data_IF_097469011451
#
_entry.id   IF_097469011451
#
_cell.length_a   1.000
_cell.length_b   1.000
_cell.length_c   1.000
_cell.angle_alpha   90.00
_cell.angle_beta   90.00
_cell.angle_gamma   90.00
#
_symmetry.space_group_name_H-M   'P 1'
#
loop_
_entity.id
_entity.type
_entity.pdbx_description
1 polymer ?
#
# COMPACT_ATOMS: atom_id res chain seq x y z
N UNK A 1 -17.14 -3.78 12.85
CA UNK A 1 -16.84 -2.08 14.40
C UNK A 1 -17.39 -0.97 13.31
N UNK A 2 -17.79 -0.01 13.93
CA UNK A 2 -18.10 0.99 13.34
C UNK A 2 -16.88 2.18 13.04
N UNK A 3 -16.99 2.48 11.33
CA UNK A 3 -16.08 3.45 11.15
C UNK A 3 -16.13 4.44 11.50
N UNK A 4 -15.49 5.37 11.96
CA UNK A 4 -15.78 6.81 11.56
C UNK A 4 -15.21 7.17 10.23
N UNK A 5 -14.20 6.96 9.51
CA UNK A 5 -14.40 7.78 8.32
C UNK A 5 -14.46 6.42 7.18
N UNK A 6 -15.24 6.70 6.23
CA UNK A 6 -15.77 5.40 5.27
C UNK A 6 -16.44 6.27 3.63
N UNK A 7 -16.05 5.33 3.18
CA UNK A 7 -16.22 5.46 1.26
C UNK A 7 -17.33 5.04 1.06
N UNK A 8 -18.58 6.24 0.94
CA UNK A 8 -19.67 6.00 0.14
C UNK A 8 -19.83 5.15 -1.09
N UNK A 9 -21.06 4.56 -1.22
CA UNK A 9 -21.50 3.92 -2.77
C UNK A 9 -20.85 4.70 -4.08
N UNK A 10 -21.44 6.24 -3.84
CA UNK A 10 -21.01 6.94 -5.18
C UNK A 10 -19.52 7.59 -5.28
N UNK A 11 -18.49 6.68 -4.09
CA UNK A 11 -17.17 7.12 -3.89
C UNK A 11 -16.56 8.41 -3.13
N UNK A 12 -17.37 9.13 -2.76
CA UNK A 12 -17.17 9.96 -1.86
C UNK A 12 -16.46 9.45 -0.31
N UNK A 13 -15.69 10.28 0.13
CA UNK A 13 -15.05 10.09 1.58
C UNK A 13 -16.19 10.71 2.63
N UNK A 14 -16.94 10.51 3.50
CA UNK A 14 -17.18 10.60 4.56
C UNK A 14 -16.68 10.36 6.35
N UNK A 15 -16.56 11.68 7.12
CA UNK A 15 -16.35 11.14 8.57
C UNK A 15 -17.69 11.47 9.24
N UNK A 16 -17.24 11.08 10.57
CA UNK A 16 -18.50 10.91 11.80
C UNK A 16 -17.71 11.39 12.57
N UNK A 17 -18.22 12.65 13.19
CA UNK A 17 -17.40 12.94 14.69
C UNK A 17 -18.65 13.66 15.49
N UNK A 18 -17.86 13.60 17.07
CA UNK A 18 -18.59 14.35 17.48
C UNK A 18 -18.02 15.83 18.10
N UNK A 19 -18.28 16.39 19.54
CA UNK A 19 -17.60 17.38 19.92
C UNK A 19 -16.08 16.85 20.40
N UNK A 20 -14.58 17.81 20.37
CA UNK A 20 -13.41 17.49 20.69
C UNK A 20 -13.96 17.10 22.24
N UNK A 21 -12.79 16.32 23.09
CA UNK A 21 -12.53 15.90 24.12
C UNK A 21 -11.78 16.81 24.79
N UNK A 22 -11.95 17.30 26.14
CA UNK A 22 -11.05 18.12 27.10
C UNK A 22 -10.24 16.80 27.17
N UNK A 23 -8.80 17.27 28.29
CA UNK A 23 -8.07 16.81 28.70
C UNK A 23 -8.11 15.73 29.61
N UNK A 24 -9.58 15.62 30.80
CA UNK A 24 -10.28 14.70 31.68
C UNK A 24 -11.14 13.68 30.15
N UNK A 25 -10.89 13.44 29.17
CA UNK A 25 -11.71 12.95 28.48
C UNK A 25 -13.21 13.00 27.78
N UNK A 26 -13.57 14.37 28.46
CA UNK A 26 -14.63 14.43 28.63
C UNK A 26 -15.39 15.37 27.03
N UNK A 27 -16.25 15.03 26.91
CA UNK A 27 -17.02 16.12 25.69
C UNK A 27 -16.80 17.67 25.61
N UNK A 28 -16.21 18.15 24.91
CA UNK A 28 -16.35 19.84 25.06
C UNK A 28 -17.48 20.39 24.76
N UNK A 29 -17.67 21.74 25.70
CA UNK A 29 -19.21 22.53 25.18
C UNK A 29 -18.61 23.00 23.94
N UNK A 30 -19.95 23.39 23.32
CA UNK A 30 -19.96 24.05 22.11
C UNK A 30 -18.57 25.23 21.79
N UNK A 31 -19.03 25.96 22.73
CA UNK A 31 -17.77 27.30 22.86
C UNK A 31 -16.71 27.60 22.95
N UNK A 32 -16.43 25.76 24.02
CA UNK A 32 -14.96 25.29 23.80
C UNK A 32 -14.17 24.30 22.42
N UNK A 33 -15.35 23.71 21.80
CA UNK A 33 -14.75 23.41 20.43
C UNK A 33 -14.81 24.31 19.01
N UNK A 34 -15.63 24.91 19.07
CA UNK A 34 -15.40 25.70 18.65
C UNK A 34 -14.13 26.87 18.53
N UNK A 35 -13.02 26.96 17.77
CA UNK A 35 -11.74 27.83 17.60
C UNK A 35 -12.51 29.16 17.44
N UNK A 36 -12.86 29.07 15.81
CA UNK A 36 -13.39 30.45 14.99
C UNK A 36 -14.12 29.87 14.18
N UNK A 37 -14.54 30.91 13.29
CA UNK A 37 -15.97 30.57 11.80
C UNK A 37 -15.55 29.80 11.16
N UNK A 38 -14.34 28.69 11.30
CA UNK A 38 -13.65 27.94 10.43
C UNK A 38 -13.17 26.84 10.85
N UNK A 39 -13.41 26.93 12.27
CA UNK A 39 -12.21 25.84 12.46
C UNK A 39 -13.20 25.20 13.85
N UNK A 40 -13.24 23.97 14.45
CA UNK A 40 -14.03 23.07 15.32
C UNK A 40 -13.24 22.21 15.52
N UNK A 41 -13.06 21.95 16.84
CA UNK A 41 -12.29 20.69 17.46
C UNK A 41 -12.93 19.35 17.62
N UNK A 42 -12.53 18.23 16.68
CA UNK A 42 -14.19 17.18 17.23
C UNK A 42 -13.18 16.17 17.44
N UNK A 43 -14.06 14.93 17.19
CA UNK A 43 -13.58 13.77 18.26
C UNK A 43 -14.34 12.71 17.12
N UNK A 44 -13.58 12.30 16.38
CA UNK A 44 -14.04 10.73 15.53
C UNK A 44 -15.40 9.81 16.46
N UNK A 45 -16.51 9.50 15.53
CA UNK A 45 -16.85 8.23 16.01
C UNK A 45 -16.28 7.04 15.70
N UNK A 46 -15.77 6.27 16.03
CA UNK A 46 -16.22 5.01 15.90
C UNK A 46 -14.31 4.51 15.67
N UNK A 47 -14.09 3.77 14.31
CA UNK A 47 -12.48 3.19 14.24
C UNK A 47 -12.04 4.06 13.09
N UNK A 48 -10.95 4.21 13.19
CA UNK A 48 -9.71 4.73 11.60
C UNK A 48 -9.01 3.27 11.68
N UNK A 49 -8.94 3.08 10.15
CA UNK A 49 -8.53 2.62 9.60
C UNK A 49 -6.96 3.27 8.88
N UNK A 50 -5.59 2.65 9.08
CA UNK A 50 -4.89 2.74 8.87
C UNK A 50 -3.85 1.85 7.81
N UNK A 51 -3.63 2.19 6.42
CA UNK A 51 -2.50 1.56 5.67
C UNK A 51 -0.93 2.11 6.26
N UNK A 52 -0.35 1.10 5.73
CA UNK A 52 1.16 0.80 5.72
C UNK A 52 1.36 1.76 4.66
N UNK A 53 2.44 3.15 4.13
CA UNK A 53 3.34 3.46 2.96
C UNK A 53 4.22 2.70 2.74
N UNK A 54 4.75 2.70 1.28
CA UNK A 54 6.11 2.11 1.10
C UNK A 54 6.19 0.89 1.08
N UNK A 55 4.94 -0.12 1.47
CA UNK A 55 5.15 -1.79 1.62
C UNK A 55 3.83 -1.87 0.82
N UNK A 56 3.69 -3.57 0.52
CA UNK A 56 2.63 -3.96 0.18
C UNK A 56 2.55 -5.66 0.69
N UNK A 57 1.72 -5.98 1.59
CA UNK A 57 2.03 -7.57 2.24
C UNK A 57 0.63 -8.46 1.12
N UNK A 58 1.07 -9.78 1.35
CA UNK A 58 0.55 -10.34 0.60
C UNK A 58 -1.60 -10.73 1.48
N UNK A 59 -2.61 -10.72 0.99
CA UNK A 59 -3.94 -9.80 0.77
C UNK A 59 -4.10 -11.45 1.35
N UNK A 60 -5.16 -11.14 2.92
CA UNK A 60 -6.00 -12.14 3.61
C UNK A 60 -6.84 -12.37 2.67
N UNK A 61 -7.75 -11.34 1.90
CA UNK A 61 -8.71 -11.56 0.78
C UNK A 61 -8.98 -10.38 0.17
N UNK A 62 -9.48 -10.47 -0.46
CA UNK A 62 -10.01 -9.66 -1.82
C UNK A 62 -11.11 -10.24 -2.74
N UNK A 63 -11.80 -9.30 -3.68
CA UNK A 63 -12.98 -9.45 -4.74
C UNK A 63 -12.28 -10.00 -5.71
N UNK A 64 -13.36 -11.03 -6.35
CA UNK A 64 -13.06 -12.04 -6.94
C UNK A 64 -13.74 -11.13 -8.75
N UNK A 65 -13.77 -11.52 -9.79
CA UNK A 65 -14.01 -11.07 -10.80
C UNK A 65 -15.70 -11.57 -10.95
N UNK A 66 -15.56 -12.48 -10.92
CA UNK A 66 -17.18 -12.98 -10.56
C UNK A 66 -18.60 -12.67 -9.60
N UNK A 67 -17.56 -11.60 -8.37
CA UNK A 67 -18.33 -11.24 -7.40
C UNK A 67 -17.76 -10.08 -6.59
N UNK A 68 -17.45 -8.97 -7.78
CA UNK A 68 -16.39 -7.07 -7.60
C UNK A 68 -17.34 -6.85 -5.98
N UNK A 69 -18.36 -6.81 -6.02
CA UNK A 69 -18.68 -6.47 -4.41
C UNK A 69 -18.43 -6.89 -3.54
N UNK A 70 -17.71 -7.86 -3.44
CA UNK A 70 -17.67 -9.11 -2.24
C UNK A 70 -16.07 -9.34 -2.03
N UNK A 71 -15.49 -9.10 -0.90
CA UNK A 71 -14.61 -9.61 -0.06
C UNK A 71 -14.54 -11.38 -0.30
N UNK A 72 -13.79 -11.97 -0.84
CA UNK A 72 -13.46 -13.50 -0.24
C UNK A 72 -11.84 -13.41 0.37
N UNK A 73 -11.99 -14.59 1.14
CA UNK A 73 -10.55 -15.10 1.62
C UNK A 73 -9.60 -15.38 0.74
N UNK A 74 -8.49 -15.13 0.39
CA UNK A 74 -7.34 -15.73 -0.18
C UNK A 74 -7.51 -17.39 -0.63
N UNK A 75 -7.57 -17.80 0.45
CA UNK A 75 -7.68 -19.22 1.15
C UNK A 75 -9.19 -19.96 0.89
N UNK A 76 -9.54 -19.28 -0.05
CA UNK A 76 -11.48 -20.05 -0.30
C UNK A 76 -11.08 -20.73 -1.06
N UNK A 77 -12.06 -21.83 -1.88
CA UNK A 77 -11.94 -23.01 -2.48
C UNK A 77 -12.41 -21.72 -4.27
N UNK A 78 -13.18 -20.70 -4.08
CA UNK A 78 -13.59 -19.53 -5.21
C UNK A 78 -11.83 -19.11 -5.78
N UNK A 79 -11.00 -18.85 -4.60
CA UNK A 79 -9.99 -18.04 -5.46
C UNK A 79 -9.07 -19.46 -5.69
N UNK A 80 -9.09 -20.25 -5.11
CA UNK A 80 -7.77 -21.66 -5.84
C UNK A 80 -8.49 -21.82 -7.44
N UNK A 81 -9.73 -22.04 -7.34
CA UNK A 81 -10.36 -22.40 -8.82
C UNK A 81 -9.79 -21.12 -9.56
N UNK A 82 -10.32 -19.76 -9.05
CA UNK A 82 -9.43 -18.56 -10.16
C UNK A 82 -8.00 -18.72 -10.09
N UNK A 83 -7.17 -18.48 -9.21
CA UNK A 83 -6.00 -18.53 -9.71
C UNK A 83 -5.12 -19.82 -10.12
N UNK A 84 -5.63 -21.16 -10.33
CA UNK A 84 -5.47 -22.06 -11.09
C UNK A 84 -5.24 -21.81 -12.39
N UNK A 85 -6.14 -21.06 -13.12
CA UNK A 85 -6.01 -19.98 -14.54
C UNK A 85 -6.98 -18.97 -14.43
N UNK A 86 -6.47 -17.99 -13.97
CA UNK A 86 -7.44 -16.69 -14.01
C UNK A 86 -6.53 -15.55 -15.62
N UNK A 87 -6.74 -16.85 -16.47
CA UNK A 87 -7.21 -16.30 -17.99
C UNK A 87 -7.91 -17.36 -19.08
N UNK A 88 -8.03 -18.31 -17.64
CA UNK A 88 -9.48 -18.85 -18.92
C UNK A 88 -10.34 -17.95 -19.27
N UNK A 89 -10.98 -18.80 -20.42
CA UNK A 89 -12.02 -18.45 -21.53
C UNK A 89 -13.39 -18.27 -20.27
N UNK A 90 -13.91 -17.28 -20.51
CA UNK A 90 -15.19 -16.68 -19.91
C UNK A 90 -14.96 -15.77 -18.99
N UNK A 91 -13.65 -15.37 -18.48
CA UNK A 91 -13.20 -14.17 -17.59
C UNK A 91 -13.63 -13.22 -18.04
N UNK A 92 -13.88 -12.27 -17.33
CA UNK A 92 -14.08 -10.65 -17.95
C UNK A 92 -12.15 -10.03 -18.97
N UNK A 93 -12.35 -9.68 -19.95
CA UNK A 93 -11.14 -9.19 -20.58
C UNK A 93 -10.65 -8.86 -20.64
N UNK A 94 -8.96 -8.58 -20.12
CA UNK A 94 -8.48 -6.95 -19.52
C UNK A 94 -8.97 -6.05 -20.59
N UNK A 95 -8.46 -4.84 -20.00
CA UNK A 95 -9.00 -3.31 -20.81
C UNK A 95 -7.80 -2.20 -20.05
N UNK A 96 -6.91 -2.22 -20.98
CA UNK A 96 -6.43 -2.63 -22.17
C UNK A 96 -5.97 -4.21 -22.01
N UNK A 97 -5.75 -4.88 -23.29
CA UNK A 97 -5.11 -6.13 -22.50
C UNK A 97 -3.79 -6.14 -22.40
N UNK A 98 -3.32 -6.72 -21.56
CA UNK A 98 -1.88 -7.17 -21.01
C UNK A 98 -1.23 -7.75 -21.99
N UNK A 99 0.19 -7.05 -22.51
CA UNK A 99 1.60 -7.33 -22.97
C UNK A 99 1.66 -8.57 -23.33
N UNK A 100 1.82 -9.51 -23.55
CA UNK A 100 2.67 -10.87 -24.01
C UNK A 100 3.39 -11.37 -22.89
N UNK A 101 4.62 -10.46 -22.79
CA UNK A 101 5.20 -10.78 -21.63
C UNK A 101 5.32 -10.78 -20.07
N UNK A 102 4.25 -9.97 -19.64
CA UNK A 102 3.41 -9.85 -18.59
C UNK A 102 2.83 -10.93 -18.62
N UNK A 103 1.92 -11.25 -19.28
CA UNK A 103 0.77 -12.35 -19.51
C UNK A 103 1.09 -13.42 -19.26
N UNK A 104 2.32 -13.87 -19.67
CA UNK A 104 3.24 -15.01 -19.80
C UNK A 104 3.60 -15.45 -18.69
N UNK A 105 4.50 -14.23 -17.98
CA UNK A 105 5.43 -14.22 -16.95
C UNK A 105 4.09 -14.30 -15.49
N UNK A 106 3.08 -13.63 -15.84
CA UNK A 106 1.96 -13.94 -14.71
C UNK A 106 1.23 -15.40 -14.91
N UNK A 107 1.22 -15.72 -15.78
CA UNK A 107 0.99 -17.33 -16.04
C UNK A 107 1.49 -18.80 -15.53
N UNK A 108 3.30 -18.13 -15.58
CA UNK A 108 4.00 -19.33 -14.78
C UNK A 108 4.22 -18.85 -13.51
N UNK A 109 3.51 -17.98 -13.10
CA UNK A 109 3.38 -18.06 -11.48
C UNK A 109 1.89 -18.44 -10.73
N UNK A 110 0.97 -18.35 -11.80
CA UNK A 110 -0.63 -19.00 -11.35
C UNK A 110 -0.47 -20.15 -11.38
N UNK A 111 -1.29 -21.01 -11.02
CA UNK A 111 -1.72 -22.64 -10.72
C UNK A 111 -2.20 -22.61 -9.52
N UNK A 112 -2.47 -24.02 -8.93
CA UNK A 112 -3.24 -25.00 -8.63
C UNK A 112 -3.27 -24.07 -6.64
N UNK A 113 -1.56 -24.00 -6.82
CA UNK A 113 -0.90 -23.87 -5.12
C UNK A 113 -0.59 -22.37 -4.87
N UNK A 114 -1.05 -21.39 -5.74
CA UNK A 114 -1.48 -20.04 -6.17
C UNK A 114 -1.60 -19.48 -5.02
N UNK A 115 -3.02 -19.44 -4.62
CA UNK A 115 -3.91 -19.17 -3.23
C UNK A 115 -3.22 -19.54 -2.27
N UNK A 116 -2.81 -20.75 -1.70
CA UNK A 116 -2.81 -21.40 -1.26
C UNK A 116 -1.27 -20.99 -0.10
N UNK A 117 -0.11 -20.54 -1.38
CA UNK A 117 0.75 -19.82 -0.89
C UNK A 117 0.81 -18.32 -0.90
N UNK A 118 -0.14 -17.77 -1.72
CA UNK A 118 -0.61 -16.48 -1.12
C UNK A 118 -0.87 -16.09 0.34
N UNK A 119 -1.91 -17.13 0.61
CA UNK A 119 -2.84 -16.99 2.29
C UNK A 119 -1.84 -17.19 3.27
N UNK A 120 -1.04 -18.25 3.02
CA UNK A 120 0.33 -18.66 4.13
C UNK A 120 0.85 -17.17 4.10
N UNK A 121 1.99 -16.97 2.87
CA UNK A 121 2.57 -15.74 3.08
C UNK A 121 1.54 -14.53 4.19
N UNK A 122 0.42 -14.45 3.89
CA UNK A 122 -0.36 -13.16 4.71
C UNK A 122 -0.67 -13.32 5.70
N UNK A 123 -0.82 -14.56 6.05
CA UNK A 123 -0.96 -14.99 7.66
C UNK A 123 0.37 -14.29 7.75
N UNK A 124 1.44 -15.46 7.84
CA UNK A 124 2.94 -15.17 8.27
C UNK A 124 2.84 -13.22 8.46
N UNK A 125 2.78 -12.70 7.71
CA UNK A 125 2.98 -11.44 7.73
C UNK A 125 2.21 -10.45 8.97
N UNK A 126 1.08 -11.31 9.21
CA UNK A 126 -0.11 -10.58 9.85
C UNK A 126 0.28 -10.86 10.85
N UNK A 127 0.78 -12.54 11.44
CA UNK A 127 2.03 -12.64 12.89
C UNK A 127 3.04 -11.63 13.13
N UNK A 128 3.82 -11.35 12.10
CA UNK A 128 5.21 -10.35 12.03
C UNK A 128 4.60 -9.37 12.71
N UNK A 129 3.80 -8.66 12.55
CA UNK A 129 3.15 -7.58 12.79
C UNK A 129 2.31 -7.33 13.86
N UNK A 130 2.01 -8.60 14.18
CA UNK A 130 1.41 -8.25 15.53
C UNK A 130 2.43 -8.81 16.54
N UNK A 131 3.52 -9.66 16.75
CA UNK A 131 4.32 -10.20 17.16
C UNK A 131 5.25 -8.27 17.56
N UNK A 132 5.87 -7.49 16.42
CA UNK A 132 6.21 -6.72 16.74
C UNK A 132 5.46 -5.26 17.39
N UNK A 133 3.98 -5.26 16.94
CA UNK A 133 3.12 -4.28 17.91
C UNK A 133 3.59 -4.63 19.37
N UNK A 134 3.29 -5.81 19.53
CA UNK A 134 2.70 -6.85 21.06
C UNK A 134 4.65 -6.61 21.95
N UNK A 135 5.35 -7.12 21.37
CA UNK A 135 6.91 -6.55 21.54
C UNK A 135 6.86 -5.64 22.12
N UNK A 136 6.36 -4.13 21.12
CA UNK A 136 7.17 -2.72 21.25
C UNK A 136 6.35 -2.10 22.87
N UNK A 137 4.53 -2.90 22.94
CA UNK A 137 3.42 -2.50 24.00
C UNK A 137 4.19 -3.27 25.05
N UNK A 138 4.72 -4.39 25.30
CA UNK A 138 5.12 -5.12 26.60
C UNK A 138 6.34 -4.22 26.57
N UNK A 139 7.31 -4.28 25.73
CA UNK A 139 8.76 -3.16 26.61
C UNK A 139 8.58 -1.86 26.82
N UNK A 140 7.59 -1.15 26.20
CA UNK A 140 6.91 0.08 26.96
C UNK A 140 6.32 0.08 28.06
N UNK A 141 6.11 -1.31 28.81
CA UNK A 141 5.08 -1.45 29.85
C UNK A 141 3.56 -1.44 30.21
N UNK A 142 2.96 -0.62 28.41
CA UNK A 142 1.93 -0.15 28.13
C UNK A 142 1.15 -1.33 28.36
N UNK A 143 -0.45 -1.27 28.85
CA UNK A 143 -1.47 -2.25 28.53
C UNK A 143 -2.30 -1.63 27.31
N UNK A 144 -3.40 -2.90 26.62
CA UNK A 144 -3.77 -2.09 25.62
C UNK A 144 -4.74 -0.57 25.19
N UNK A 145 -4.67 -0.28 26.75
CA UNK A 145 -6.11 0.55 26.65
C UNK A 145 -4.85 2.06 26.76
N UNK A 146 -3.34 1.90 27.47
CA UNK A 146 -2.74 2.52 27.17
C UNK A 146 -1.87 2.76 25.94
N UNK A 147 -1.99 2.15 25.08
CA UNK A 147 -0.71 2.08 24.03
C UNK A 147 -1.16 3.00 22.86
N UNK A 148 -0.09 3.83 22.94
CA UNK A 148 -0.58 4.41 21.45
C UNK A 148 0.51 4.42 20.04
N UNK A 149 0.13 4.54 19.38
CA UNK A 149 0.68 4.68 18.01
C UNK A 149 1.04 6.23 17.41
N UNK A 150 1.99 6.58 17.25
CA UNK A 150 2.64 7.24 16.37
C UNK A 150 2.41 7.31 15.25
N UNK A 151 2.00 8.11 13.87
CA UNK A 151 1.21 8.20 12.84
C UNK A 151 2.20 9.35 12.02
N UNK A 152 3.17 9.17 11.14
CA UNK A 152 3.71 10.01 10.29
C UNK A 152 3.18 9.82 8.91
N UNK A 153 2.19 11.00 8.11
CA UNK A 153 2.01 11.33 7.44
C UNK A 153 2.89 11.85 6.33
N UNK A 154 2.59 11.26 4.88
CA UNK A 154 3.26 11.72 3.72
C UNK A 154 2.45 13.00 2.99
N UNK A 155 2.63 13.09 1.78
CA UNK A 155 2.13 13.91 0.86
C UNK A 155 0.29 13.14 1.20
N UNK A 156 -0.04 12.00 0.68
CA UNK A 156 -1.60 11.87 0.88
C UNK A 156 -1.81 11.80 2.00
N UNK A 157 -2.89 11.64 2.71
CA UNK A 157 -3.32 11.62 4.38
C UNK A 157 -4.25 10.31 4.24
N UNK A 158 -5.04 10.67 3.31
CA UNK A 158 -6.12 9.41 2.87
C UNK A 158 -5.88 8.86 2.05
N UNK A 159 -6.71 7.37 1.82
CA UNK A 159 -6.58 6.76 0.50
C UNK A 159 -8.37 6.77 0.24
N UNK A 160 -9.01 6.29 -1.05
CA UNK A 160 -10.11 6.25 -1.20
C UNK A 160 -11.13 5.75 -0.34
N UNK A 161 -10.38 4.94 0.46
CA UNK A 161 -11.03 3.74 1.04
C UNK A 161 -11.26 4.80 2.73
N UNK A 162 -10.88 5.72 2.80
CA UNK A 162 -10.90 6.34 4.31
C UNK A 162 -9.84 5.94 5.27
N UNK A 163 -8.75 5.23 4.69
CA UNK A 163 -7.87 5.09 5.90
C UNK A 163 -7.20 6.11 5.60
N UNK A 164 -5.91 6.45 6.74
CA UNK A 164 -5.09 6.96 7.17
C UNK A 164 -3.89 6.25 6.20
N UNK A 165 -2.87 7.19 5.43
CA UNK A 165 -1.81 6.69 5.06
C UNK A 165 -0.46 7.43 5.40
N UNK A 166 0.17 5.90 6.69
CA UNK A 166 1.25 6.22 7.39
C UNK A 166 2.64 5.39 7.25
N UNK A 167 3.59 6.11 7.70
CA UNK A 167 4.27 5.41 8.72
C UNK A 167 3.89 5.19 10.15
N UNK A 168 3.51 4.04 10.79
CA UNK A 168 2.97 3.89 12.08
C UNK A 168 4.11 3.26 12.81
N UNK A 169 4.14 3.62 13.86
CA UNK A 169 5.37 3.50 14.96
C UNK A 169 4.79 3.42 16.71
N UNK A 170 5.62 2.94 17.49
CA UNK A 170 4.62 3.27 19.00
C UNK A 170 5.21 4.57 18.89
N UNK A 171 3.89 5.26 19.84
CA UNK A 171 4.38 7.01 20.30
C UNK A 171 4.96 6.63 21.84
N UNK A 172 6.66 6.82 21.93
CA UNK A 172 7.19 7.35 22.76
C UNK A 172 7.42 8.63 23.25
N UNK A 173 7.41 9.36 24.66
CA UNK A 173 7.24 10.57 24.54
C UNK A 173 9.15 10.91 24.21
N UNK A 174 10.01 10.21 24.55
CA UNK A 174 11.74 10.55 24.41
C UNK A 174 12.24 9.94 23.35
N UNK A 175 12.30 10.15 22.35
CA UNK A 175 13.70 9.64 21.06
C UNK A 175 14.78 8.77 21.61
N UNK A 176 15.29 7.93 21.05
CA UNK A 176 14.87 7.72 19.24
C UNK A 176 13.73 6.54 19.92
N UNK A 177 12.83 6.60 18.48
CA UNK A 177 12.01 5.60 18.50
C UNK A 177 12.59 4.43 17.42
N UNK A 178 12.22 2.99 17.81
CA UNK A 178 13.06 2.24 16.41
C UNK A 178 12.27 2.58 14.87
N UNK A 179 12.49 2.06 14.22
CA UNK A 179 12.45 2.29 12.68
C UNK A 179 10.69 1.86 12.79
N UNK A 180 10.51 2.29 12.15
CA UNK A 180 8.60 2.29 12.04
C UNK A 180 7.99 0.87 11.47
N UNK A 181 7.11 0.16 11.96
CA UNK A 181 6.66 -0.57 11.32
C UNK A 181 6.76 -1.30 10.20
N UNK A 182 6.91 0.10 9.19
CA UNK A 182 6.59 -0.71 8.02
C UNK A 182 7.96 -0.83 7.55
N UNK A 183 9.26 0.03 8.08
CA UNK A 183 10.64 -0.69 7.72
C UNK A 183 10.99 -1.42 8.17
N UNK A 184 10.26 -2.30 9.59
CA UNK A 184 10.93 -3.75 10.42
C UNK A 184 9.83 -4.37 9.34
N UNK A 185 8.59 -4.43 9.00
CA UNK A 185 7.92 -5.35 8.11
C UNK A 185 8.86 -5.65 6.76
N UNK A 186 9.47 -4.37 5.94
CA UNK A 186 10.36 -4.63 4.96
C UNK A 186 11.44 -4.97 5.13
N UNK A 187 12.34 -4.79 6.02
CA UNK A 187 13.39 -5.76 6.42
C UNK A 187 13.30 -7.02 6.90
N UNK A 188 12.17 -7.59 7.20
CA UNK A 188 12.06 -8.67 7.87
C UNK A 188 11.34 -9.37 6.72
N UNK A 189 11.40 -9.18 5.50
CA UNK A 189 11.17 -9.78 4.23
C UNK A 189 9.43 -10.11 4.51
N UNK A 190 8.37 -9.40 4.98
CA UNK A 190 7.42 -9.74 5.10
C UNK A 190 6.30 -8.94 4.42
N UNK A 191 7.22 -8.24 3.82
CA UNK A 191 6.11 -6.99 2.91
C UNK A 191 6.91 -6.78 1.50
N UNK A 192 6.29 -6.72 0.63
CA UNK A 192 7.23 -6.28 -1.01
C UNK A 192 7.06 -4.57 -1.04
N UNK A 193 7.98 -4.49 -1.16
CA UNK A 193 7.83 -2.60 -1.32
C UNK A 193 7.60 -2.71 -2.18
N UNK A 194 6.18 -1.34 -2.03
CA UNK A 194 5.66 -0.53 -3.06
C UNK A 194 5.81 1.34 -2.73
N UNK A 195 6.90 1.79 -3.27
CA UNK A 195 7.06 3.01 -3.32
C UNK A 195 6.47 3.48 -4.26
N UNK A 196 5.39 4.92 -4.09
CA UNK A 196 4.42 5.16 -4.80
C UNK A 196 5.14 6.90 -4.29
N UNK A 197 4.98 7.66 -5.24
CA UNK A 197 5.45 9.31 -4.85
C UNK A 197 4.34 9.62 -5.21
N UNK A 198 3.89 10.93 -4.44
CA UNK A 198 5.03 11.62 -3.74
C UNK A 198 5.17 10.83 -2.04
N UNK A 199 4.85 10.02 -1.88
CA UNK A 199 4.69 9.34 -0.32
C UNK A 199 5.85 8.30 0.24
N UNK A 200 7.03 8.79 -0.19
CA UNK A 200 8.23 7.95 -0.22
C UNK A 200 9.24 8.33 1.05
N UNK A 201 8.89 9.62 1.85
CA UNK A 201 9.36 9.72 2.69
C UNK A 201 8.35 11.03 3.72
N UNK A 202 7.95 10.62 4.87
CA UNK A 202 6.48 11.27 5.28
C UNK A 202 7.75 13.22 6.12
N UNK A 203 8.95 12.86 6.39
CA UNK A 203 9.63 14.32 6.91
C UNK A 203 10.26 15.41 6.33
N UNK A 204 10.43 14.49 5.09
CA UNK A 204 11.03 15.75 3.67
C UNK A 204 9.67 16.47 3.49
N UNK A 205 9.58 17.71 4.06
CA UNK A 205 8.71 18.90 3.65
C UNK A 205 9.25 19.40 2.04
N UNK A 206 8.26 19.23 1.26
CA UNK A 206 8.91 19.71 -0.06
C UNK A 206 7.99 21.05 -0.36
N UNK A 207 8.30 21.91 -0.95
CA UNK A 207 7.92 23.13 -1.16
C UNK A 207 6.92 23.00 -2.05
N UNK A 208 6.72 22.14 -2.66
CA UNK A 208 4.88 22.27 -3.31
C UNK A 208 5.22 20.74 -4.28
N UNK A 209 4.09 20.16 -4.12
CA UNK A 209 3.98 18.40 -5.34
C UNK A 209 4.89 18.63 -6.48
N UNK A 210 5.02 20.29 -7.30
CA UNK A 210 5.95 20.06 -8.66
C UNK A 210 7.33 20.10 -8.23
N UNK A 211 7.78 20.83 -7.02
CA UNK A 211 9.28 20.70 -6.34
C UNK A 211 9.88 19.39 -6.08
N UNK A 212 8.83 18.44 -6.18
CA UNK A 212 9.09 16.99 -5.51
C UNK A 212 9.15 16.35 -6.44
N UNK A 213 9.09 16.30 -7.66
CA UNK A 213 9.28 15.81 -9.04
C UNK A 213 11.15 15.68 -9.06
N UNK A 214 11.44 14.33 -9.30
CA UNK A 214 13.17 14.32 -9.38
C UNK A 214 13.14 14.56 -10.86
N UNK A 215 14.59 14.78 -11.05
CA UNK A 215 15.48 15.42 -11.96
C UNK A 215 15.46 14.15 -13.09
N UNK A 216 15.04 14.14 -14.05
CA UNK A 216 15.24 13.26 -14.91
C UNK A 216 17.24 12.96 -15.20
N UNK A 217 17.34 11.38 -15.61
CA UNK A 217 18.76 11.58 -16.06
C UNK A 217 19.81 11.57 -15.07
N UNK A 218 18.98 11.56 -13.29
CA UNK A 218 19.86 11.37 -12.32
C UNK A 218 19.39 10.32 -11.57
N UNK A 219 20.15 9.29 -10.71
CA UNK A 219 19.76 8.70 -9.72
C UNK A 219 18.47 8.87 -8.71
N UNK A 220 18.05 8.82 -8.02
CA UNK A 220 16.35 9.50 -7.49
C UNK A 220 17.58 8.75 -6.29
N UNK A 221 17.68 9.87 -5.24
CA UNK A 221 17.96 8.97 -4.20
C UNK A 221 17.44 10.02 -3.28
N UNK A 222 17.26 9.34 -2.29
CA UNK A 222 16.77 9.93 -0.55
C UNK A 222 16.75 8.68 0.43
N UNK A 223 17.51 9.52 1.28
CA UNK A 223 18.02 8.69 2.81
C UNK A 223 16.67 7.62 3.47
N UNK A 224 15.56 8.01 3.35
CA UNK A 224 14.57 7.39 4.22
C UNK A 224 14.39 5.82 2.78
N UNK A 225 13.98 6.18 1.19
CA UNK A 225 14.37 5.83 0.28
C UNK A 225 15.26 4.53 0.64
N UNK A 226 16.68 5.04 0.45
CA UNK A 226 17.76 4.20 0.15
C UNK A 226 17.62 3.01 1.34
N UNK A 227 17.69 3.70 2.48
CA UNK A 227 17.87 2.90 3.19
C UNK A 227 16.58 1.93 3.54
N UNK A 228 15.44 1.93 3.20
CA UNK A 228 14.07 0.63 3.16
C UNK A 228 14.55 -0.18 1.43
N UNK A 229 15.34 0.58 0.85
CA UNK A 229 15.45 -0.21 -0.56
C UNK A 229 16.73 -1.51 -0.37
N UNK A 230 18.02 -0.58 0.81
CA UNK A 230 19.09 -1.80 1.10
C UNK A 230 18.52 -2.72 2.13
N UNK A 231 17.01 -2.36 2.82
CA UNK A 231 16.58 -3.76 3.78
C UNK A 231 16.02 -4.26 2.86
N UNK A 232 15.24 -4.38 2.16
CA UNK A 232 14.55 -4.97 1.24
C UNK A 232 15.76 -6.25 0.41
N UNK A 233 16.69 -5.65 -0.14
CA UNK A 233 17.76 -6.14 -1.26
C UNK A 233 18.38 -7.06 -0.02
N UNK A 234 19.10 -6.66 1.16
CA UNK A 234 19.48 -7.88 2.31
C UNK A 234 18.14 -8.71 2.99
N UNK A 235 17.03 -8.62 3.16
CA UNK A 235 15.94 -9.54 3.25
C UNK A 235 16.37 -10.28 2.21
N UNK A 236 15.58 -10.43 0.93
CA UNK A 236 15.68 -10.78 0.09
C UNK A 236 17.25 -11.91 -0.19
N UNK A 237 18.28 -11.26 -0.21
CA UNK A 237 19.67 -11.74 0.22
C UNK A 237 19.91 -12.54 1.33
N UNK A 238 19.23 -12.51 2.73
CA UNK A 238 19.07 -13.42 3.47
C UNK A 238 17.74 -14.65 3.48
N UNK A 239 17.22 -14.89 2.09
CA UNK A 239 15.62 -15.27 1.92
C UNK A 239 14.84 -15.60 2.88
N UNK A 240 14.87 -14.07 3.53
CA UNK A 240 13.13 -14.06 4.81
C UNK A 240 11.98 -13.90 3.91
N UNK A 241 11.19 -14.45 4.88
CA UNK A 241 9.58 -14.34 4.93
C UNK A 241 9.08 -14.47 2.87
N UNK A 242 9.11 -13.42 2.29
CA UNK A 242 8.34 -13.70 1.16
C UNK A 242 9.55 -14.11 0.04
N UNK A 243 10.68 -14.25 0.37
CA UNK A 243 12.10 -14.60 -0.40
C UNK A 243 11.98 -15.78 -0.09
N UNK A 244 11.83 -16.55 0.90
CA UNK A 244 12.12 -17.95 1.04
C UNK A 244 12.95 -18.90 -0.47
N UNK A 245 13.48 -19.49 -0.62
CA UNK A 245 13.67 -19.81 -1.66
C UNK A 245 13.09 -21.29 -1.61
N UNK A 246 12.62 -21.94 -1.03
CA UNK A 246 11.57 -23.19 -1.12
C UNK A 246 10.20 -22.72 -1.26
N UNK A 247 9.60 -21.48 -0.81
CA UNK A 247 8.21 -21.56 -1.09
C UNK A 247 8.05 -19.57 -0.94
N UNK A 248 9.09 -19.13 -2.27
CA UNK A 248 8.56 -18.30 -2.63
C UNK A 248 6.99 -17.50 -2.58
N UNK A 249 7.02 -16.18 -2.46
CA UNK A 249 5.30 -15.50 -2.56
C UNK A 249 5.76 -15.54 -4.30
N UNK A 250 4.37 -16.13 -5.00
CA UNK A 250 4.06 -16.45 -6.52
C UNK A 250 3.64 -15.34 -7.05
N UNK A 251 2.89 -14.46 -6.20
CA UNK A 251 2.15 -13.37 -6.73
C UNK A 251 2.36 -11.85 -5.88
N UNK A 252 2.55 -10.98 -7.02
CA UNK A 252 3.02 -9.71 -5.83
C UNK A 252 1.58 -9.35 -5.68
N UNK A 253 0.88 -8.95 -4.08
CA UNK A 253 -0.29 -8.34 -3.82
C UNK A 253 -1.11 -7.86 -4.73
N UNK A 254 -0.28 -6.81 -5.72
CA UNK A 254 -0.78 -5.88 -6.98
C UNK A 254 -1.10 -6.50 -7.86
N UNK A 255 -0.23 -7.85 -7.74
CA UNK A 255 -0.50 -8.78 -9.07
C UNK A 255 -1.43 -9.27 -8.90
N UNK A 256 -2.18 -9.31 -7.57
CA UNK A 256 -3.25 -10.81 -7.18
C UNK A 256 -4.93 -9.34 -6.78
N UNK A 257 -4.25 -8.15 -6.72
CA UNK A 257 -5.54 -7.16 -6.78
C UNK A 257 -5.94 -6.53 -8.23
N UNK A 258 -5.18 -6.80 -9.57
CA UNK A 258 -5.47 -6.21 -10.50
C UNK A 258 -5.82 -7.79 -11.24
N UNK A 259 -5.74 -9.02 -11.06
CA UNK A 259 -6.23 -10.15 -11.81
C UNK A 259 -7.31 -10.34 -11.18
N UNK A 260 -7.78 -9.73 -9.91
CA UNK A 260 -9.19 -10.61 -9.15
C UNK A 260 -10.00 -9.23 -9.40
N UNK A 261 -9.69 -8.06 -9.66
CA UNK A 261 -10.52 -6.31 -9.56
C UNK A 261 -11.38 -6.79 -11.34
N UNK A 262 -12.31 -6.05 -10.78
CA UNK A 262 -13.09 -5.81 -12.33
C UNK A 262 -14.04 -4.71 -12.19
N UNK A 263 -14.24 -3.68 -13.22
CA UNK A 263 -14.80 -2.58 -13.54
C UNK A 263 -15.92 -2.71 -14.29
N UNK A 264 -17.12 -2.30 -14.10
CA UNK A 264 -17.90 -1.99 -14.98
C UNK A 264 -17.58 -0.95 -15.87
N UNK A 265 -17.42 -1.13 -16.77
CA UNK A 265 -17.11 -0.17 -18.38
C UNK A 265 -18.32 0.27 -19.00
N UNK A 266 -18.05 0.76 -20.16
CA UNK A 266 -19.18 1.24 -21.20
C UNK A 266 -19.70 -0.28 -22.40
N UNK A 267 -18.37 -0.88 -22.34
CA UNK A 267 -18.71 -1.88 -23.07
C UNK A 267 -18.82 -3.72 -22.26
N UNK A 268 -19.43 -3.65 -20.71
CA UNK A 268 -19.19 -4.45 -20.12
C UNK A 268 -18.04 -4.74 -18.78
N UNK A 269 -18.48 -5.59 -17.92
CA UNK A 269 -17.44 -6.08 -16.82
C UNK A 269 -15.81 -6.11 -17.86
N UNK A 270 -14.80 -5.23 -17.29
CA UNK A 270 -13.72 -5.67 -17.44
C UNK A 270 -12.46 -5.83 -16.50
N UNK A 271 -11.85 -6.17 -16.38
CA UNK A 271 -10.28 -6.25 -15.95
C UNK A 271 -9.29 -5.10 -15.57
N UNK A 272 -9.18 -3.97 -14.94
CA UNK A 272 -8.62 -3.15 -14.83
C UNK A 272 -7.05 -3.61 -15.00
N UNK A 273 -5.89 -3.79 -15.65
CA UNK A 273 -4.79 -4.08 -15.66
C UNK A 273 -3.83 -2.98 -14.65
N UNK A 274 -2.15 -3.06 -14.60
CA UNK A 274 -1.78 -2.25 -13.75
C UNK A 274 -2.10 -0.99 -14.03
N UNK A 275 -1.86 0.15 -13.54
CA UNK A 275 -2.29 1.84 -13.48
C UNK A 275 -1.46 2.42 -13.15
N UNK A 276 -0.18 2.34 -12.51
CA UNK A 276 1.01 3.30 -12.17
C UNK A 276 1.44 3.10 -13.14
N UNK A 277 2.73 4.02 -13.82
CA UNK A 277 3.94 4.12 -14.21
C UNK A 277 5.08 4.01 -13.36
N UNK A 278 5.82 3.46 -13.51
CA UNK A 278 6.84 3.02 -13.22
C UNK A 278 8.69 3.29 -13.71
N UNK A 279 9.34 4.04 -12.78
CA UNK A 279 10.58 4.17 -12.33
C UNK A 279 11.82 3.34 -12.39
N UNK A 280 13.04 3.06 -12.76
CA UNK A 280 13.83 2.27 -12.69
C UNK A 280 14.82 2.95 -11.67
N UNK A 281 14.49 2.73 -10.28
CA UNK A 281 15.82 3.70 -9.51
C UNK A 281 17.05 2.98 -9.26
N UNK A 282 17.53 1.86 -10.17
CA UNK A 282 18.73 2.27 -10.74
C UNK A 282 19.17 2.71 -12.14
N UNK A 283 18.14 2.59 -12.98
CA UNK A 283 19.04 3.10 -14.18
C UNK A 283 19.90 4.38 -14.13
N UNK A 284 19.15 5.68 -13.88
CA UNK A 284 19.49 6.58 -13.71
C UNK A 284 19.48 7.33 -14.78
N UNK A 285 18.08 7.03 -15.09
CA UNK A 285 17.81 7.29 -16.61
C UNK A 285 16.77 8.31 -16.42
N UNK A 286 15.85 9.06 -17.93
CA UNK A 286 14.65 9.96 -17.68
C UNK A 286 13.85 9.13 -18.11
N UNK A 287 13.46 8.12 -17.70
CA UNK A 287 12.29 7.14 -18.55
C UNK A 287 11.50 6.93 -17.38
N UNK A 288 9.94 6.74 -17.79
CA UNK A 288 8.98 6.42 -16.85
C UNK A 288 8.11 5.20 -18.08
N UNK A 289 8.59 4.24 -17.18
CA UNK A 289 7.74 2.88 -17.92
C UNK A 289 6.68 2.94 -17.98
N UNK A 290 5.44 2.18 -18.74
CA UNK A 290 4.18 1.99 -19.09
C UNK A 290 4.04 1.34 -17.81
N UNK A 291 2.67 1.30 -17.51
CA UNK A 291 2.09 0.75 -16.41
C UNK A 291 2.31 -0.91 -16.42
N UNK A 292 2.21 -1.76 -17.26
CA UNK A 292 2.36 -2.75 -18.05
C UNK A 292 3.88 -3.72 -17.80
N UNK A 293 4.82 -2.72 -17.87
CA UNK A 293 6.36 -2.82 -18.22
C UNK A 293 6.82 -2.87 -16.22
N UNK A 294 6.32 -2.86 -15.25
CA UNK A 294 6.80 -2.75 -14.35
C UNK A 294 7.90 -4.19 -13.80
N UNK A 295 7.69 -5.36 -14.57
CA UNK A 295 8.33 -6.32 -14.47
C UNK A 295 9.26 -6.41 -15.15
N UNK A 296 9.74 -5.64 -15.92
CA UNK A 296 11.13 -5.22 -16.59
C UNK A 296 11.84 -5.17 -15.94
N UNK A 297 11.77 -4.14 -14.41
CA UNK A 297 12.65 -3.88 -13.18
C UNK A 297 12.76 -5.00 -12.40
N UNK A 298 13.29 -5.89 -12.23
CA UNK A 298 13.63 -7.65 -11.81
C UNK A 298 13.15 -7.29 -10.70
N UNK A 299 13.92 -6.46 -9.56
CA UNK A 299 13.51 -6.12 -8.00
C UNK A 299 12.48 -5.59 -7.44
N UNK A 300 11.45 -5.73 -6.72
CA UNK A 300 10.83 -4.44 -6.33
C UNK A 300 10.70 -3.42 -5.73
N UNK A 301 12.31 -3.76 -4.71
CA UNK A 301 12.73 -2.47 -4.10
C UNK A 301 13.36 -1.81 -5.55
N UNK A 302 13.52 -1.42 -6.72
CA UNK A 302 14.11 -0.69 -7.17
C UNK A 302 12.91 -0.15 -8.36
N UNK A 303 11.56 -0.13 -7.66
CA UNK A 303 10.49 -0.01 -8.68
C UNK A 303 9.75 1.41 -7.60
N UNK A 304 10.09 2.48 -8.11
CA UNK A 304 8.89 3.74 -7.89
C UNK A 304 7.92 4.37 -8.71
N UNK A 305 6.83 3.75 -8.19
CA UNK A 305 5.65 3.87 -8.99
C UNK A 305 5.02 5.52 -8.60
N UNK A 306 4.24 5.84 -10.30
CA UNK A 306 3.88 7.28 -10.14
C UNK A 306 2.29 7.33 -10.66
N UNK A 307 1.72 7.85 -9.74
CA UNK A 307 0.60 7.69 -10.38
C UNK A 307 -0.17 8.25 -11.54
N UNK A 308 -0.94 7.99 -12.34
CA UNK A 308 -1.17 8.55 -14.08
C UNK A 308 -1.48 10.02 -13.79
N UNK A 309 -2.36 10.45 -12.40
CA UNK A 309 -2.48 12.06 -12.50
C UNK A 309 -1.54 13.21 -12.30
N UNK A 310 -0.43 12.24 -11.99
CA UNK A 310 1.15 12.99 -11.66
C UNK A 310 1.96 12.82 -12.78
N UNK A 311 1.62 12.33 -14.10
CA UNK A 311 2.32 12.06 -15.05
C UNK A 311 2.72 13.25 -15.94
N UNK A 312 1.62 14.28 -15.95
CA UNK A 312 2.00 15.32 -16.93
C UNK A 312 3.03 16.27 -15.98
N UNK A 313 3.16 16.31 -14.75
CA UNK A 313 4.14 16.87 -14.40
C UNK A 313 5.11 16.38 -14.19
N UNK A 314 5.55 14.95 -14.44
CA UNK A 314 7.39 14.21 -14.79
C UNK A 314 7.71 14.54 -15.98
N UNK A 315 6.51 14.45 -16.97
CA UNK A 315 6.77 15.12 -18.49
C UNK A 315 7.34 16.32 -18.76
N UNK A 316 6.86 17.30 -17.69
CA UNK A 316 7.00 18.80 -18.06
C UNK A 316 8.02 19.19 -17.51
N UNK A 317 8.40 18.59 -16.38
CA UNK A 317 9.99 18.17 -15.96
C UNK A 317 10.86 17.57 -16.26
N UNK A 318 10.75 17.27 -17.76
CA UNK A 318 11.39 16.45 -18.63
C UNK A 318 11.44 14.69 -18.67
N UNK A 319 10.54 14.25 -18.25
CA UNK A 319 10.63 12.47 -18.38
C UNK A 319 10.19 12.13 -19.16
N UNK A 320 10.62 10.88 -19.82
CA UNK A 320 10.02 10.43 -21.41
C UNK A 320 9.36 9.46 -20.98
N UNK A 321 7.99 8.95 -21.51
CA UNK A 321 7.14 7.99 -21.31
C UNK A 321 7.27 7.19 -22.38
N UNK A 322 7.82 5.65 -21.59
CA UNK A 322 8.25 4.59 -22.27
C UNK A 322 7.32 3.45 -22.93
#
# INVERSE_FOLDING_TARGET
MAKAVEQTRAGFIIAHAGLGLGSDGTAMSVARAVHDGDTVTVHPKGNISTRFLGMDTPEVSFTLPADPDRFHSIGSPAWEGFLTDPFAAGLPPFDPPLPAALEAGLRARTGPDCAANHIRHARAATKALEGLIETDRTASGANTADFRFFLAFAADIFDRYGRFLTYLNMDVPNPPRPPSYNERMLAGGWAVPYFIWPNTNPFRKQPSTVAAVPEPGQPITDPGLDRARQAVAAARAARLGIFQEADPLALLPSELRFLGRSVVGPTGLSRPGPDRWVIDLRAGDDRLLAPARYHEIPFAEDRLFVPVEFVPMFVERGWVRD
#
